data_IF_432831261404
#
_entry.id   IF_432831261404
#
_cell.length_a   1.000
_cell.length_b   1.000
_cell.length_c   1.000
_cell.angle_alpha   90.00
_cell.angle_beta   90.00
_cell.angle_gamma   90.00
#
_symmetry.space_group_name_H-M   'P 1'
#
loop_
_entity.id
_entity.type
_entity.pdbx_description
1 polymer ?
#
# COMPACT_ATOMS: atom_id res chain seq x y z
N UNK A 1 17.19 -7.32 6.28
CA UNK A 1 16.97 -7.62 5.22
C UNK A 1 16.04 -7.62 3.94
N UNK A 2 15.80 -7.53 2.94
CA UNK A 2 14.75 -7.19 1.97
C UNK A 2 14.29 -8.26 1.20
N UNK A 3 13.27 -8.53 0.82
CA UNK A 3 12.02 -9.53 0.15
C UNK A 3 11.42 -8.23 -0.55
N UNK A 4 10.52 -9.47 -1.56
CA UNK A 4 9.31 -8.26 -1.92
C UNK A 4 8.26 -8.49 -1.78
N UNK A 5 7.78 -7.54 -1.66
CA UNK A 5 5.86 -7.05 -1.52
C UNK A 5 5.34 -6.82 -2.23
N UNK A 6 4.27 -7.71 -2.12
CA UNK A 6 3.09 -7.74 -2.56
C UNK A 6 1.88 -6.55 -1.91
N UNK A 7 1.95 -5.59 -2.00
CA UNK A 7 0.18 -4.95 -1.74
C UNK A 7 -1.16 -5.02 -2.54
N UNK A 8 -2.41 -5.41 -2.21
CA UNK A 8 -3.43 -5.65 -2.52
C UNK A 8 -4.66 -4.41 -2.23
N UNK A 9 -5.15 -3.87 -2.57
CA UNK A 9 -6.37 -2.75 -2.64
C UNK A 9 -7.31 -3.21 -3.43
N UNK A 10 -8.54 -3.38 -2.30
CA UNK A 10 -9.85 -3.70 -3.04
C UNK A 10 -10.79 -2.84 -2.29
N UNK A 11 -11.54 -2.14 -3.46
CA UNK A 11 -12.50 -1.01 -2.95
C UNK A 11 -13.99 -1.91 -3.83
N UNK A 12 -15.15 -1.84 -2.92
CA UNK A 12 -16.16 -2.31 -2.68
C UNK A 12 -17.29 -1.26 -2.65
N UNK A 13 -17.79 -0.64 -3.66
CA UNK A 13 -18.49 0.62 -3.42
C UNK A 13 -20.04 0.24 -4.49
N UNK A 14 -21.02 0.55 -3.99
CA UNK A 14 -22.21 0.74 -4.49
C UNK A 14 -22.50 1.89 -5.54
N UNK A 15 -23.69 1.17 -6.84
CA UNK A 15 -23.37 2.31 -7.71
C UNK A 15 -22.49 2.62 -8.69
N UNK A 16 -22.38 3.09 -9.60
CA UNK A 16 -21.77 3.61 -10.49
C UNK A 16 -20.98 4.49 -10.62
N UNK A 17 -20.05 4.11 -9.63
CA UNK A 17 -18.41 4.84 -9.54
C UNK A 17 -17.26 4.68 -9.95
N UNK A 18 -16.87 5.79 -10.36
CA UNK A 18 -14.97 5.37 -11.33
C UNK A 18 -14.46 5.31 -10.28
N UNK A 19 -13.83 4.17 -10.03
CA UNK A 19 -12.37 4.66 -9.46
C UNK A 19 -10.99 4.25 -10.43
N UNK A 20 -10.01 4.85 -10.16
CA UNK A 20 -8.94 4.74 -11.70
C UNK A 20 -7.68 3.96 -10.94
N UNK A 21 -8.00 2.82 -11.36
CA UNK A 21 -6.98 1.65 -11.22
C UNK A 21 -5.46 2.02 -10.91
N UNK A 22 -5.28 3.29 -12.01
CA UNK A 22 -3.90 4.25 -12.25
C UNK A 22 -3.84 4.84 -11.04
N UNK A 23 -4.39 5.26 -10.03
CA UNK A 23 -4.40 6.06 -8.66
C UNK A 23 -4.19 4.71 -7.48
N UNK A 24 -4.46 3.53 -7.65
CA UNK A 24 -4.64 2.42 -7.08
C UNK A 24 -3.17 2.25 -7.04
N UNK A 25 -2.70 1.33 -8.37
CA UNK A 25 -0.95 1.05 -8.39
C UNK A 25 -0.40 2.56 -7.38
N UNK A 26 -0.63 3.70 -7.86
CA UNK A 26 0.45 4.63 -7.54
C UNK A 26 0.31 4.68 -5.82
N UNK A 27 -0.61 4.44 -5.14
CA UNK A 27 -1.06 4.22 -3.89
C UNK A 27 0.20 3.45 -3.20
N UNK A 28 -0.41 1.68 -4.18
CA UNK A 28 0.95 0.95 -3.56
C UNK A 28 2.06 1.04 -3.80
N UNK A 29 2.50 1.98 -4.92
CA UNK A 29 3.86 2.52 -5.19
C UNK A 29 4.53 3.11 -4.08
N UNK A 30 3.63 3.81 -4.04
CA UNK A 30 4.33 5.03 -2.98
C UNK A 30 4.05 4.65 -1.28
N UNK A 31 3.53 2.99 -1.41
CA UNK A 31 2.89 3.16 0.31
C UNK A 31 4.23 1.77 0.44
N UNK A 32 5.23 1.73 -0.17
CA UNK A 32 6.29 0.61 0.05
C UNK A 32 7.59 1.29 0.31
N UNK A 33 8.74 0.75 0.35
CA UNK A 33 10.31 1.30 0.89
C UNK A 33 10.75 2.01 -0.59
N UNK A 34 10.56 1.10 -1.31
CA UNK A 34 11.12 1.44 -2.75
C UNK A 34 10.10 0.59 -4.11
N UNK A 35 10.15 1.17 -5.19
CA UNK A 35 9.32 0.44 -5.84
C UNK A 35 9.62 -0.78 -6.93
N UNK A 36 9.25 -1.73 -7.91
CA UNK A 36 9.75 -2.74 -8.85
C UNK A 36 10.28 -1.76 -10.02
N UNK A 37 11.42 -2.20 -10.41
CA UNK A 37 11.91 -2.14 -11.87
C UNK A 37 12.35 -3.60 -12.46
N UNK A 38 11.77 -3.75 -13.48
CA UNK A 38 12.61 -4.79 -14.11
C UNK A 38 14.09 -4.83 -14.71
N UNK A 39 14.71 -3.86 -15.29
CA UNK A 39 16.15 -3.90 -15.77
C UNK A 39 16.30 -2.24 -14.81
N UNK A 40 17.50 -2.45 -14.17
CA UNK A 40 18.32 -1.66 -13.74
C UNK A 40 19.62 -1.63 -14.43
N UNK A 41 20.29 -0.49 -14.36
CA UNK A 41 21.82 0.01 -14.14
C UNK A 41 22.22 -0.25 -12.67
N UNK A 42 23.50 -0.42 -13.40
CA UNK A 42 24.36 -0.70 -12.44
C UNK A 42 24.13 1.14 -11.09
N UNK A 43 24.10 2.20 -11.48
CA UNK A 43 23.76 3.53 -10.77
C UNK A 43 22.62 3.39 -10.27
N UNK A 44 21.71 2.67 -11.10
CA UNK A 44 20.12 2.95 -10.48
C UNK A 44 20.14 1.89 -9.55
N UNK A 45 20.58 0.28 -9.60
CA UNK A 45 20.46 -0.58 -8.26
C UNK A 45 21.40 0.43 -7.58
N UNK A 46 22.08 1.37 -7.52
CA UNK A 46 22.70 1.67 -6.09
C UNK A 46 21.47 2.60 -5.67
N UNK A 47 20.57 3.58 -6.32
CA UNK A 47 19.68 4.15 -5.80
C UNK A 47 18.09 3.35 -5.53
N UNK A 48 18.44 2.70 -6.10
CA UNK A 48 16.65 1.93 -5.44
C UNK A 48 17.51 1.29 -4.04
N UNK A 49 18.56 0.51 -4.07
CA UNK A 49 18.89 0.04 -2.59
C UNK A 49 19.16 0.71 -1.25
N UNK A 50 19.98 2.24 -1.72
CA UNK A 50 19.94 3.22 -0.66
C UNK A 50 18.58 3.63 -0.53
N UNK A 51 17.48 3.82 -1.58
CA UNK A 51 15.92 4.40 -0.95
C UNK A 51 15.64 3.25 0.16
N UNK A 52 16.01 2.06 -0.54
CA UNK A 52 15.06 1.05 0.25
C UNK A 52 15.47 0.84 2.00
N UNK A 53 16.39 1.36 1.84
CA UNK A 53 17.78 1.23 3.37
C UNK A 53 17.23 2.01 4.12
N UNK A 54 17.00 3.73 3.50
CA UNK A 54 16.57 4.76 4.28
C UNK A 54 15.06 4.93 4.61
N UNK A 55 14.06 4.45 3.83
CA UNK A 55 12.73 4.26 4.57
C UNK A 55 12.23 2.76 4.56
N UNK A 56 12.90 1.67 5.24
CA UNK A 56 12.68 0.64 6.01
C UNK A 56 11.13 0.77 6.22
N UNK A 57 10.19 0.17 5.60
CA UNK A 57 8.88 -0.22 6.44
C UNK A 57 8.56 -1.46 6.60
N UNK A 58 7.44 -1.53 7.89
CA UNK A 58 7.25 -3.29 8.25
C UNK A 58 5.78 -3.61 7.07
N UNK A 59 5.53 -4.79 7.38
CA UNK A 59 4.10 -4.70 6.71
C UNK A 59 3.00 -4.31 7.09
N UNK A 60 2.96 -3.52 8.75
CA UNK A 60 1.67 -3.26 8.96
C UNK A 60 1.98 -1.40 8.45
N UNK A 61 3.16 -1.17 8.27
CA UNK A 61 3.11 0.54 7.92
C UNK A 61 3.13 0.57 6.47
N UNK A 62 3.27 -0.33 5.66
CA UNK A 62 2.73 0.24 4.30
C UNK A 62 1.24 -0.16 4.62
N UNK A 63 0.67 -1.38 5.00
CA UNK A 63 -0.89 -1.29 5.09
C UNK A 63 -1.27 -0.02 6.01
N UNK A 64 -0.21 1.07 6.58
CA UNK A 64 -1.51 2.18 7.41
C UNK A 64 -1.00 3.35 6.27
N UNK A 65 0.21 3.12 5.52
CA UNK A 65 0.04 4.54 4.60
C UNK A 65 -0.78 4.49 3.06
N UNK A 66 -1.02 2.86 2.83
CA UNK A 66 -2.16 2.82 1.68
C UNK A 66 -3.48 3.79 2.33
N UNK A 67 -3.65 3.36 3.55
CA UNK A 67 -5.14 3.57 4.08
C UNK A 67 -4.97 5.04 4.65
N UNK A 68 -4.11 5.68 4.53
CA UNK A 68 -4.06 7.50 4.38
C UNK A 68 -4.11 7.69 3.07
N UNK A 69 -3.15 7.13 2.49
CA UNK A 69 -3.41 7.10 0.90
C UNK A 69 -4.56 7.27 0.41
N UNK A 70 -5.09 6.35 0.28
CA UNK A 70 -6.88 6.32 -0.19
C UNK A 70 -7.95 7.14 0.67
N UNK A 71 -7.89 7.49 1.74
CA UNK A 71 -8.52 8.72 2.42
C UNK A 71 -8.66 10.12 1.33
N UNK A 72 -7.07 10.06 0.90
CA UNK A 72 -6.93 11.33 0.36
C UNK A 72 -6.75 11.04 -0.80
N UNK A 73 -6.65 10.26 -1.69
CA UNK A 73 -7.03 10.35 -2.75
C UNK A 73 -8.57 9.91 -3.53
N UNK A 74 -9.30 9.65 -2.46
CA UNK A 74 -10.43 8.95 -3.03
C UNK A 74 -11.51 9.92 -2.18
N UNK A 75 -11.80 10.87 -2.69
CA UNK A 75 -12.91 11.71 -1.59
C UNK A 75 -14.13 11.60 -1.90
N UNK A 76 -14.24 10.99 -3.20
CA UNK A 76 -15.69 10.92 -3.43
C UNK A 76 -16.44 9.62 -3.36
N UNK A 77 -15.36 9.06 -2.57
CA UNK A 77 -15.89 7.73 -2.26
C UNK A 77 -17.40 7.95 -1.53
N UNK A 78 -18.36 6.89 -1.13
CA UNK A 78 -19.20 7.34 0.11
C UNK A 78 -18.68 6.45 1.13
N UNK A 79 -19.37 7.34 2.41
CA UNK A 79 -18.17 6.67 3.63
C UNK A 79 -19.03 4.51 3.65
N UNK A 80 -19.88 4.44 3.28
CA UNK A 80 -20.38 2.71 2.89
C UNK A 80 -19.45 1.93 2.37
N UNK A 81 -18.42 2.67 1.61
CA UNK A 81 -17.51 2.02 0.91
C UNK A 81 -16.43 0.96 1.40
N UNK A 82 -16.74 -0.26 0.89
CA UNK A 82 -16.10 -1.29 1.76
C UNK A 82 -14.17 -1.08 1.35
N UNK A 83 -13.49 -1.18 2.36
CA UNK A 83 -12.10 -1.05 1.71
C UNK A 83 -11.19 -2.46 2.13
N UNK A 84 -10.61 -2.85 1.79
CA UNK A 84 -9.33 -4.29 2.16
C UNK A 84 -8.22 -4.09 1.46
N UNK A 85 -7.49 -3.55 2.66
CA UNK A 85 -6.04 -3.28 2.20
C UNK A 85 -4.83 -4.56 2.73
N UNK A 86 -4.67 -5.22 1.72
CA UNK A 86 -3.70 -6.61 2.38
C UNK A 86 -2.28 -5.90 2.21
N UNK A 87 -1.11 -6.47 2.56
CA UNK A 87 0.53 -6.42 2.66
C UNK A 87 0.64 -8.26 3.11
N UNK A 88 1.91 -8.36 1.71
CA UNK A 88 2.23 -9.72 1.68
C UNK A 88 3.90 -9.39 1.61
N UNK A 89 4.58 -9.75 2.73
CA UNK A 89 5.68 -9.27 2.19
C UNK A 89 6.84 -11.03 2.12
N UNK A 90 7.35 -12.04 1.02
CA UNK A 90 7.98 -12.89 0.60
C UNK A 90 9.46 -13.20 1.64
N UNK A 91 8.81 -13.86 2.89
CA UNK A 91 10.17 -13.61 4.03
C UNK A 91 11.65 -14.91 3.04
N UNK A 92 12.47 -14.52 2.76
CA UNK A 92 13.63 -15.20 2.46
C UNK A 92 14.62 -15.75 3.90
N UNK A 93 14.23 -15.28 4.77
CA UNK A 93 14.95 -15.84 5.92
C UNK A 93 14.13 -16.47 6.95
N UNK A 94 12.76 -16.64 6.84
CA UNK A 94 11.73 -17.26 7.34
C UNK A 94 11.21 -18.27 6.48
N UNK A 95 10.44 -19.52 6.87
CA UNK A 95 9.85 -20.40 6.58
C UNK A 95 7.52 -19.91 6.44
N UNK A 96 7.70 -18.80 6.83
CA UNK A 96 6.33 -17.70 6.46
C UNK A 96 6.67 -16.76 6.01
N UNK A 97 5.82 -16.36 5.29
CA UNK A 97 5.64 -14.59 4.85
C UNK A 97 4.98 -13.91 5.75
N UNK A 98 5.43 -12.58 6.15
CA UNK A 98 4.64 -11.62 6.99
C UNK A 98 3.89 -10.90 6.02
N UNK A 99 2.81 -11.01 7.12
CA UNK A 99 1.21 -10.74 6.55
C UNK A 99 0.50 -9.25 7.34
N UNK A 100 0.07 -8.43 6.95
CA UNK A 100 -0.73 -7.15 7.38
C UNK A 100 -1.91 -7.51 6.85
N UNK A 101 -3.62 -7.12 7.05
CA UNK A 101 -4.65 -6.76 7.09
C UNK A 101 -5.60 -5.67 7.26
N UNK A 102 -6.12 -4.78 6.71
CA UNK A 102 -7.10 -3.95 7.30
C UNK A 102 -8.13 -4.13 6.43
N UNK A 103 -9.17 -4.36 6.80
CA UNK A 103 -11.46 -3.97 6.07
C UNK A 103 -12.01 -3.23 6.81
N UNK A 104 -12.01 -2.34 6.85
CA UNK A 104 -12.88 -1.13 7.28
C UNK A 104 -13.75 -0.31 6.11
N UNK A 105 -14.72 0.75 6.12
CA UNK A 105 -15.95 1.51 5.59
C UNK A 105 -14.77 2.65 5.63
N UNK A 106 -15.04 3.10 4.42
CA UNK A 106 -14.05 4.33 3.94
C UNK A 106 -14.11 5.63 5.04
N UNK A 107 -15.24 5.41 5.66
CA UNK A 107 -16.01 6.62 6.28
C UNK A 107 -15.24 6.27 7.87
N UNK A 108 -15.22 5.52 8.11
CA UNK A 108 -14.55 4.57 9.48
C UNK A 108 -12.96 5.22 9.64
N UNK A 109 -12.13 5.13 8.37
CA UNK A 109 -10.27 5.32 8.13
C UNK A 109 -10.65 6.76 8.08
N UNK A 110 -11.55 7.96 7.37
CA UNK A 110 -11.42 9.16 7.31
C UNK A 110 -11.99 9.63 8.81
N UNK A 111 -12.34 8.96 10.02
CA UNK A 111 -12.53 9.25 10.93
C UNK A 111 -11.32 8.97 11.93
N UNK A 112 -10.88 7.91 11.77
CA UNK A 112 -9.31 7.66 12.55
C UNK A 112 -7.95 8.06 11.90
N UNK A 113 -8.12 8.79 10.74
CA UNK A 113 -6.69 9.58 10.13
C UNK A 113 -6.93 10.70 10.87
N UNK A 114 -8.30 11.64 10.99
CA UNK A 114 -8.34 12.76 11.60
C UNK A 114 -8.12 12.38 13.23
N UNK A 115 -8.43 11.92 13.86
CA UNK A 115 -7.55 11.57 15.55
C UNK A 115 -6.56 11.10 15.72
N UNK A 116 -5.76 11.04 14.87
CA UNK A 116 -4.37 10.18 15.12
C UNK A 116 -3.40 10.94 14.50
#
# INVERSE_FOLDING_TARGET
HNQRGRGIISIKVGGDIDVSLEMIIEIIENSMSTSIFELLKRSDEAVVVERAHKNPKFVEDCVRTMAKNIVQTFTHLPDDAVITIKQINEESIHRHNAFAERVAKIGDLRTEIVQG
#
